data_IF_974024263187
#
_entry.id   IF_974024263187
#
_cell.length_a   1.000
_cell.length_b   1.000
_cell.length_c   1.000
_cell.angle_alpha   90.00
_cell.angle_beta   90.00
_cell.angle_gamma   90.00
#
_symmetry.space_group_name_H-M   'P 1'
#
loop_
_entity.id
_entity.type
_entity.pdbx_description
1 polymer ?
#
# COMPACT_ATOMS: atom_id res chain seq x y z
N UNK A 1 8.77 -4.98 -26.44
CA UNK A 1 8.44 -4.34 -24.49
C UNK A 1 9.48 -4.61 -24.20
N UNK A 2 10.62 -3.91 -24.11
CA UNK A 2 12.27 -4.26 -23.04
C UNK A 2 11.51 -4.95 -21.86
N UNK A 3 12.10 -6.21 -21.52
CA UNK A 3 11.84 -6.76 -20.47
C UNK A 3 12.20 -6.26 -18.98
N UNK A 4 11.77 -5.49 -17.86
CA UNK A 4 12.07 -5.16 -17.15
C UNK A 4 13.09 -5.68 -15.97
N UNK A 5 13.97 -6.67 -16.38
CA UNK A 5 14.50 -7.47 -15.72
C UNK A 5 15.82 -6.61 -15.32
N UNK A 6 16.32 -5.24 -15.41
CA UNK A 6 16.86 -4.52 -14.93
C UNK A 6 17.06 -4.21 -13.04
N UNK A 7 15.77 -3.72 -13.17
CA UNK A 7 15.10 -3.15 -11.51
C UNK A 7 15.40 -4.23 -11.07
N UNK A 8 15.57 -5.43 -11.06
CA UNK A 8 15.29 -6.54 -9.89
C UNK A 8 16.29 -6.88 -8.87
N UNK A 9 17.18 -6.64 -9.36
CA UNK A 9 18.96 -7.39 -8.81
C UNK A 9 20.04 -5.92 -9.03
N UNK A 10 20.02 -4.98 -9.83
CA UNK A 10 21.30 -4.47 -9.86
C UNK A 10 21.03 -2.97 -8.65
N UNK A 11 19.79 -2.63 -8.65
CA UNK A 11 19.69 -1.28 -7.67
C UNK A 11 18.24 -1.03 -7.06
N UNK A 12 18.80 -1.71 -5.26
CA UNK A 12 17.85 -1.53 -4.92
C UNK A 12 17.01 -0.68 -4.66
N UNK A 13 17.63 0.96 -4.84
CA UNK A 13 16.70 2.19 -4.92
C UNK A 13 16.04 2.13 -5.78
N UNK A 14 15.91 1.67 -7.17
CA UNK A 14 15.07 1.82 -8.19
C UNK A 14 13.65 1.21 -7.71
N UNK A 15 13.98 -0.24 -7.08
CA UNK A 15 12.90 -1.23 -6.96
C UNK A 15 12.26 -0.50 -6.16
N UNK A 16 12.52 -0.20 -5.04
CA UNK A 16 11.65 0.38 -3.76
C UNK A 16 11.03 1.81 -4.62
N UNK A 17 11.77 2.65 -5.33
CA UNK A 17 10.89 3.81 -5.92
C UNK A 17 9.78 3.38 -6.64
N UNK A 18 9.84 2.15 -7.76
CA UNK A 18 8.82 1.21 -8.15
C UNK A 18 7.83 1.34 -7.73
N UNK A 19 8.63 0.73 -6.33
CA UNK A 19 7.16 -0.20 -5.47
C UNK A 19 6.35 1.25 -4.88
N UNK A 20 6.95 2.02 -4.71
CA UNK A 20 6.09 3.16 -3.55
C UNK A 20 5.29 4.14 -4.67
N UNK A 21 5.81 3.82 -5.76
CA UNK A 21 4.85 4.61 -6.71
C UNK A 21 3.83 3.87 -7.45
N UNK A 22 4.06 2.72 -7.85
CA UNK A 22 2.60 1.59 -7.46
C UNK A 22 2.05 1.44 -6.55
N UNK A 23 2.10 1.62 -5.56
CA UNK A 23 1.51 1.54 -4.17
C UNK A 23 0.26 3.02 -4.24
N UNK A 24 1.15 4.13 -4.56
CA UNK A 24 -0.04 5.56 -4.95
C UNK A 24 -0.61 5.13 -5.82
N UNK A 25 -0.03 4.53 -6.97
CA UNK A 25 -0.96 4.49 -8.48
C UNK A 25 -2.46 3.49 -7.32
N UNK A 26 -1.70 1.97 -6.71
CA UNK A 26 -2.92 1.96 -5.80
C UNK A 26 -3.92 2.35 -5.52
N UNK A 27 -3.63 2.87 -4.03
CA UNK A 27 -4.46 4.01 -3.61
C UNK A 27 -5.46 5.04 -4.29
N UNK A 28 -5.07 5.85 -5.56
CA UNK A 28 -5.35 6.51 -6.13
C UNK A 28 -6.46 5.73 -7.28
N UNK A 29 -6.29 4.72 -7.11
CA UNK A 29 -7.05 3.32 -8.50
C UNK A 29 -8.31 3.17 -7.57
N UNK A 30 -7.87 3.27 -6.18
CA UNK A 30 -9.35 2.78 -5.35
C UNK A 30 -9.76 3.58 -4.93
N UNK A 31 -9.18 5.01 -4.88
CA UNK A 31 -10.78 6.18 -4.88
C UNK A 31 -11.23 6.40 -6.06
N UNK A 32 -10.73 6.22 -7.39
CA UNK A 32 -11.61 6.29 -8.12
C UNK A 32 -12.50 4.82 -8.56
N UNK A 33 -12.36 3.43 -8.32
CA UNK A 33 -13.22 2.84 -7.55
C UNK A 33 -12.49 1.45 -8.76
N UNK A 34 -11.28 1.61 -9.36
CA UNK A 34 -10.68 0.83 -11.06
C UNK A 34 -10.32 0.04 -9.89
N UNK A 35 -10.97 -1.22 -10.18
CA UNK A 35 -11.57 -2.15 -9.34
C UNK A 35 -10.14 -3.59 -10.20
N UNK A 36 -10.53 -3.49 -11.57
CA UNK A 36 -8.98 -4.33 -12.03
C UNK A 36 -8.05 -3.72 -12.23
N UNK A 37 -7.64 -2.56 -11.91
CA UNK A 37 -5.94 -1.72 -11.90
C UNK A 37 -5.59 -2.28 -10.24
N UNK A 38 -6.84 -2.20 -9.74
CA UNK A 38 -6.32 -2.41 -8.22
C UNK A 38 -5.88 -3.59 -8.38
N UNK A 39 -6.42 -4.76 -8.57
CA UNK A 39 -6.35 -6.02 -8.56
C UNK A 39 -5.12 -6.40 -9.46
N UNK A 40 -4.98 -6.03 -10.69
CA UNK A 40 -3.36 -5.88 -11.05
C UNK A 40 -2.21 -5.53 -10.13
N UNK A 41 -2.40 -4.28 -9.74
CA UNK A 41 -1.55 -3.85 -8.86
C UNK A 41 -1.00 -4.22 -7.60
N UNK A 42 -1.97 -4.82 -7.06
CA UNK A 42 -1.81 -5.96 -5.77
C UNK A 42 -0.91 -6.96 -5.76
N UNK A 43 -1.09 -7.55 -7.26
CA UNK A 43 -0.45 -8.88 -7.73
C UNK A 43 1.10 -8.33 -8.15
N UNK A 44 1.54 -7.10 -8.72
CA UNK A 44 2.79 -7.09 -9.39
C UNK A 44 3.61 -6.64 -8.01
N UNK A 45 2.63 -5.66 -6.96
CA UNK A 45 3.33 -5.24 -5.55
C UNK A 45 4.08 -6.07 -4.35
N UNK A 46 3.07 -7.22 -4.65
CA UNK A 46 3.03 -8.38 -3.64
C UNK A 46 4.77 -9.06 -4.60
N UNK A 47 5.24 -9.01 -5.95
CA UNK A 47 6.36 -9.75 -6.41
C UNK A 47 7.29 -9.07 -6.17
N UNK A 48 7.03 -7.22 -6.38
CA UNK A 48 7.77 -6.44 -5.75
C UNK A 48 8.37 -6.53 -4.37
N UNK A 49 7.33 -6.47 -3.48
CA UNK A 49 8.07 -6.61 -2.13
C UNK A 49 8.39 -8.51 -1.66
N UNK A 50 8.38 -9.05 -2.67
CA UNK A 50 8.86 -10.88 -2.45
C UNK A 50 9.93 -10.74 -2.45
N UNK A 51 11.09 -11.19 -0.83
CA UNK A 51 12.17 -11.62 -0.56
C UNK A 51 12.91 -10.31 -0.69
N UNK A 52 12.07 -8.81 0.16
CA UNK A 52 12.91 -7.42 0.28
C UNK A 52 12.71 -7.49 2.01
N UNK A 53 13.47 -6.55 2.42
CA UNK A 53 13.54 -5.88 4.13
C UNK A 53 12.66 -4.72 4.03
N UNK A 54 12.14 -4.61 2.73
CA UNK A 54 11.21 -3.11 2.79
C UNK A 54 10.25 -2.86 3.42
N UNK A 55 10.12 -2.98 4.56
CA UNK A 55 8.89 -2.38 6.15
C UNK A 55 8.08 -1.43 5.82
N UNK A 56 8.64 -0.07 5.66
CA UNK A 56 7.91 1.06 5.07
C UNK A 56 6.86 0.83 4.09
N UNK A 57 7.53 0.15 3.44
CA UNK A 57 6.76 -0.15 1.79
C UNK A 57 5.55 -1.17 2.14
N UNK A 58 5.88 -2.31 2.96
CA UNK A 58 5.24 -3.21 3.43
C UNK A 58 4.15 -2.82 4.08
N UNK A 59 4.17 -2.13 5.00
CA UNK A 59 3.39 -1.32 5.99
C UNK A 59 2.72 -0.49 5.07
N UNK A 60 2.93 0.35 4.41
CA UNK A 60 1.83 1.20 3.63
C UNK A 60 1.04 0.21 2.71
N UNK A 61 2.04 -0.97 2.12
CA UNK A 61 0.93 -1.73 1.51
C UNK A 61 0.06 -2.45 2.13
N UNK A 62 0.37 -2.89 3.17
CA UNK A 62 -0.70 -3.95 3.87
C UNK A 62 -2.41 -2.60 4.74
N UNK A 63 -1.71 -1.26 4.56
CA UNK A 63 -3.46 -0.06 4.83
C UNK A 63 -3.94 -0.12 3.22
N UNK A 64 -2.90 0.71 2.29
CA UNK A 64 -3.61 0.29 0.57
C UNK A 64 -4.40 -1.31 0.82
N UNK A 65 -4.06 -2.40 0.83
CA UNK A 65 -4.80 -3.88 0.88
C UNK A 65 -6.02 -3.36 1.38
N UNK A 66 -6.02 -3.05 2.67
CA UNK A 66 -6.90 -3.27 3.75
C UNK A 66 -8.38 -2.12 3.33
N UNK A 67 -7.56 -0.91 2.81
CA UNK A 67 -8.25 0.20 2.22
C UNK A 67 -8.95 -0.31 0.97
N UNK A 68 -8.68 -1.10 0.10
CA UNK A 68 -9.33 -1.92 -1.33
C UNK A 68 -10.44 -2.83 -0.57
N UNK A 69 -9.68 -3.56 0.24
CA UNK A 69 -10.95 -4.34 0.94
C UNK A 69 -12.23 -4.13 1.47
N UNK A 70 -12.02 -2.76 2.42
CA UNK A 70 -13.00 -2.22 3.05
C UNK A 70 -13.70 -1.30 2.17
N UNK A 71 -13.35 -0.53 0.84
CA UNK A 71 -14.11 -0.24 -0.31
C UNK A 71 -14.73 -1.82 -1.21
N UNK A 72 -14.68 -2.55 -0.70
CA UNK A 72 -15.23 -3.70 -1.46
C UNK A 72 -15.99 -4.03 -0.31
N UNK A 73 -16.48 -3.64 0.86
CA UNK A 73 -17.72 -4.19 2.31
C UNK A 73 -16.80 -5.45 2.89
N UNK A 74 -15.88 -5.46 2.49
CA UNK A 74 -15.26 -6.61 3.60
C UNK A 74 -14.34 -5.87 4.71
N UNK A 75 -15.02 -6.24 6.10
CA UNK A 75 -14.93 -5.84 7.24
C UNK A 75 -13.44 -6.10 7.79
N UNK A 76 -12.98 -6.97 7.20
CA UNK A 76 -11.12 -7.37 7.77
C UNK A 76 -10.47 -6.48 6.90
N UNK A 77 -10.79 -5.32 6.22
CA UNK A 77 -9.88 -4.45 5.49
C UNK A 77 -9.81 -3.23 6.35
N UNK A 78 -10.94 -3.07 7.68
CA UNK A 78 -10.44 -1.98 8.72
C UNK A 78 -9.75 -2.27 9.51
N UNK A 79 -9.36 -4.03 9.98
CA UNK A 79 -8.23 -4.36 10.73
C UNK A 79 -7.12 -4.51 10.13
N UNK A 80 -7.11 -4.56 8.90
CA UNK A 80 -5.51 -4.21 7.88
C UNK A 80 -4.99 -2.61 8.16
N UNK A 81 -6.04 -2.06 7.85
CA UNK A 81 -5.83 -0.45 8.30
C UNK A 81 -4.98 -0.21 9.45
N UNK A 82 -5.99 -0.67 10.57
CA UNK A 82 -5.64 -0.34 12.01
C UNK A 82 -4.00 -0.62 12.46
N UNK A 83 -3.94 -2.46 11.92
CA UNK A 83 -2.65 -3.21 12.53
C UNK A 83 -1.09 -2.05 11.18
N UNK A 84 -1.68 -1.59 10.10
CA UNK A 84 -0.72 -0.98 9.65
C UNK A 84 -0.41 0.60 10.17
N UNK A 85 -1.55 0.85 11.16
CA UNK A 85 -1.22 1.97 11.58
C UNK A 85 -0.74 2.12 12.77
N UNK A 86 -0.93 0.37 13.73
CA UNK A 86 -0.04 0.20 14.78
C UNK A 86 1.57 0.05 14.58
N UNK A 87 1.82 -0.46 13.47
CA UNK A 87 3.36 -0.77 13.24
C UNK A 87 3.69 0.87 13.06
N UNK A 88 3.13 2.34 12.41
CA UNK A 88 3.93 3.31 12.30
C UNK A 88 3.91 3.76 14.00
N UNK A 89 3.02 3.71 15.07
CA UNK A 89 2.92 4.27 16.35
C UNK A 89 3.79 3.33 17.21
N UNK A 90 4.21 1.94 16.85
CA UNK A 90 5.65 1.20 17.14
C UNK A 90 6.46 1.70 16.78
N UNK A 91 6.98 2.61 16.17
CA UNK A 91 7.73 2.70 15.06
C UNK A 91 7.97 3.99 15.63
N UNK A 92 7.17 4.64 16.13
CA UNK A 92 7.51 6.02 16.62
C UNK A 92 7.14 7.39 15.50
N UNK A 93 6.78 7.03 14.37
CA UNK A 93 6.63 7.58 12.88
C UNK A 93 5.36 8.28 13.04
N UNK A 94 5.85 9.57 13.77
CA UNK A 94 4.36 10.38 14.12
C UNK A 94 4.01 11.12 12.79
N UNK A 95 4.19 11.76 11.76
CA UNK A 95 4.09 12.22 11.04
C UNK A 95 3.75 11.26 9.55
N UNK A 96 4.33 10.19 9.42
CA UNK A 96 3.54 9.12 8.96
C UNK A 96 2.09 8.36 9.69
N UNK A 97 2.19 8.00 10.89
CA UNK A 97 1.32 7.87 11.58
C UNK A 97 -0.38 8.95 11.27
N UNK A 98 -0.18 10.24 11.80
CA UNK A 98 -0.79 11.34 11.40
C UNK A 98 -1.71 11.06 10.43
N UNK A 99 -1.11 11.25 9.14
CA UNK A 99 -0.89 11.17 7.88
C UNK A 99 -2.14 10.02 7.13
N UNK A 100 -1.86 8.76 7.77
CA UNK A 100 -2.55 8.04 7.65
C UNK A 100 -3.75 7.33 8.43
N UNK A 101 -4.20 7.76 9.77
CA UNK A 101 -4.89 8.15 10.47
C UNK A 101 -5.96 9.47 10.13
N UNK A 102 -5.28 10.35 9.82
CA UNK A 102 -6.14 11.52 8.70
C UNK A 102 -7.23 10.89 8.28
N UNK A 103 -6.33 10.28 6.95
CA UNK A 103 -6.87 9.46 5.72
C UNK A 103 -8.18 8.47 6.27
N UNK A 104 -7.77 7.75 7.34
CA UNK A 104 -8.38 6.37 7.89
C UNK A 104 -9.93 6.92 8.12
N UNK A 105 -9.94 7.65 9.16
CA UNK A 105 -10.88 8.52 9.96
C UNK A 105 -12.24 9.14 8.29
N UNK A 106 -11.02 10.20 7.98
CA UNK A 106 -12.20 10.52 6.40
C UNK A 106 -12.83 9.54 5.59
N UNK A 107 -12.51 8.20 5.65
CA UNK A 107 -13.12 7.35 4.84
C UNK A 107 -14.03 6.73 5.98
N UNK A 108 -13.76 6.17 6.98
CA UNK A 108 -15.14 5.83 7.97
C UNK A 108 -16.36 6.55 8.23
N UNK A 109 -15.94 7.69 7.98
CA UNK A 109 -16.48 8.76 8.35
C UNK A 109 -18.20 9.56 7.28
N UNK A 110 -17.47 8.86 6.12
CA UNK A 110 -18.18 8.78 4.48
C UNK A 110 -18.86 8.22 4.30
N UNK A 111 -18.58 6.60 4.73
CA UNK A 111 -19.49 5.71 4.62
C UNK A 111 -20.58 5.22 5.95
#
# INVERSE_FOLDING_TARGET
MIRNYFYSSINKTNKKLVTQLAINCLIISIDYGRSKNCIFLIKEINDLLSNELNYYEKTVFLYARGYFEFRKNNKNGIQKMQQALQIFEILNEKSILKHYSDHFVSIIDKD
#
